data_IF_839496277689
#
_entry.id   IF_839496277689
#
_cell.length_a   1.000
_cell.length_b   1.000
_cell.length_c   1.000
_cell.angle_alpha   90.00
_cell.angle_beta   90.00
_cell.angle_gamma   90.00
#
_symmetry.space_group_name_H-M   'P 1'
#
loop_
_entity.id
_entity.type
_entity.pdbx_description
1 polymer ?
#
# COMPACT_ATOMS: atom_id res chain seq x y z
N UNK A 1 1.67 4.72 14.15
CA UNK A 1 2.32 4.80 15.97
C UNK A 1 1.58 3.51 16.66
N UNK A 2 2.32 3.93 17.98
CA UNK A 2 1.13 2.86 18.79
C UNK A 2 -0.44 3.34 19.08
N UNK A 3 -0.23 4.37 18.78
CA UNK A 3 -2.11 5.32 19.13
C UNK A 3 -2.65 5.04 17.68
N UNK A 4 -2.30 4.92 16.68
CA UNK A 4 -3.17 5.01 15.66
C UNK A 4 -2.95 3.65 14.90
N UNK A 5 -2.39 2.64 15.28
CA UNK A 5 -2.30 1.31 14.69
C UNK A 5 -3.78 0.41 13.80
N UNK A 6 -4.75 0.57 15.54
CA UNK A 6 -6.09 0.02 15.14
C UNK A 6 -6.84 0.98 14.79
N UNK A 7 -6.71 1.96 14.77
CA UNK A 7 -7.50 2.83 13.77
C UNK A 7 -7.41 2.80 12.26
N UNK A 8 -6.26 2.31 12.01
CA UNK A 8 -5.83 2.22 10.70
C UNK A 8 -6.81 0.35 10.33
N UNK A 9 -6.13 -0.17 10.98
CA UNK A 9 -6.97 -1.72 11.40
C UNK A 9 -8.50 -2.00 10.98
N UNK A 10 -8.70 -0.89 12.36
CA UNK A 10 -10.25 -0.82 11.95
C UNK A 10 -11.37 -0.29 10.57
N UNK A 11 -10.27 0.50 10.23
CA UNK A 11 -10.43 1.58 9.02
C UNK A 11 -10.78 0.54 7.79
N UNK A 12 -9.55 -0.28 7.65
CA UNK A 12 -9.20 -1.03 6.50
C UNK A 12 -10.13 -2.18 5.91
N UNK A 13 -10.26 -3.09 7.81
CA UNK A 13 -10.98 -4.35 7.36
C UNK A 13 -12.27 -3.96 6.76
N UNK A 14 -13.55 -2.99 7.43
CA UNK A 14 -14.48 -2.77 7.10
C UNK A 14 -15.15 -2.17 6.00
N UNK A 15 -14.08 -1.51 5.58
CA UNK A 15 -13.87 -1.28 4.32
C UNK A 15 -13.70 -1.87 2.54
N UNK A 16 -12.76 -2.87 2.95
CA UNK A 16 -12.49 -3.97 2.26
C UNK A 16 -14.00 -4.82 1.88
N UNK A 17 -14.60 -5.34 3.38
CA UNK A 17 -15.51 -6.01 3.60
C UNK A 17 -16.64 -5.68 2.58
N UNK A 18 -16.93 -4.25 2.53
CA UNK A 18 -18.16 -3.51 1.96
C UNK A 18 -17.83 -3.20 0.38
N UNK A 19 -16.79 -2.83 -0.21
CA UNK A 19 -15.99 -2.89 -0.98
C UNK A 19 -15.77 -3.68 -2.39
N UNK A 20 -15.30 -4.97 -1.67
CA UNK A 20 -14.86 -6.39 -2.52
C UNK A 20 -15.54 -7.54 -2.05
N UNK A 21 -15.91 -7.94 -3.02
CA UNK A 21 -16.73 -9.06 -2.99
C UNK A 21 -15.79 -10.76 -3.01
N UNK A 22 -16.04 -11.44 -2.59
CA UNK A 22 -15.53 -13.13 -2.56
C UNK A 22 -14.30 -12.97 -1.53
N UNK A 23 -13.88 -12.08 -0.60
CA UNK A 23 -13.20 -12.31 0.97
C UNK A 23 -13.86 -13.26 1.49
N UNK A 24 -12.30 -14.42 1.20
CA UNK A 24 -12.82 -15.58 1.91
C UNK A 24 -12.12 -15.68 3.72
N UNK A 25 -10.82 -14.75 3.56
CA UNK A 25 -10.25 -14.45 5.27
C UNK A 25 -9.32 -13.08 4.84
N UNK A 26 -9.76 -12.05 5.84
CA UNK A 26 -9.25 -10.96 5.91
C UNK A 26 -9.09 -10.57 7.37
N UNK A 27 -7.51 -10.14 7.47
CA UNK A 27 -7.28 -9.82 8.93
C UNK A 27 -6.06 -9.19 9.25
N UNK A 28 -5.34 -9.27 9.64
CA UNK A 28 -3.36 -9.07 9.90
C UNK A 28 -2.34 -9.17 11.48
N UNK A 29 -2.11 -8.98 10.99
CA UNK A 29 -0.64 -9.30 12.73
C UNK A 29 -0.03 -8.37 12.27
N UNK A 30 0.87 -7.51 13.62
CA UNK A 30 1.87 -6.97 13.90
C UNK A 30 3.17 -8.08 13.95
N UNK A 31 4.04 -8.36 13.23
CA UNK A 31 5.45 -9.04 13.27
C UNK A 31 6.75 -8.15 13.76
N UNK A 32 6.94 -6.77 14.13
CA UNK A 32 7.71 -5.79 14.49
C UNK A 32 7.45 -5.35 15.37
N UNK A 33 7.97 -4.82 16.16
CA UNK A 33 7.72 -3.51 17.51
C UNK A 33 8.72 -2.96 17.72
N UNK A 34 8.11 -1.51 18.26
CA UNK A 34 9.54 -0.48 18.30
C UNK A 34 8.93 0.60 18.99
N UNK A 35 10.02 1.58 19.81
CA UNK A 35 9.73 1.84 20.72
C UNK A 35 8.61 3.16 20.57
N UNK A 36 8.32 3.29 19.16
CA UNK A 36 7.39 4.98 18.51
C UNK A 36 6.29 3.97 17.94
N UNK A 37 5.87 2.76 17.51
CA UNK A 37 4.74 2.00 17.03
C UNK A 37 5.33 0.15 16.64
N UNK A 38 4.35 -0.07 15.65
CA UNK A 38 4.06 -1.46 15.70
C UNK A 38 3.80 -1.67 14.00
N UNK A 39 4.24 -2.72 13.03
CA UNK A 39 3.79 -2.85 11.74
C UNK A 39 2.39 -3.70 12.09
N UNK A 40 1.56 -3.24 10.59
CA UNK A 40 0.39 -3.98 10.36
C UNK A 40 0.85 -4.75 9.49
N UNK A 41 0.27 -6.17 9.43
CA UNK A 41 0.74 -6.47 8.28
C UNK A 41 -0.48 -7.71 7.54
N UNK A 42 -1.49 -6.98 6.69
CA UNK A 42 -2.44 -7.04 6.47
C UNK A 42 -2.49 -9.08 5.25
N UNK A 43 -3.74 -9.41 6.01
CA UNK A 43 -3.59 -10.76 5.31
C UNK A 43 -5.14 -10.80 4.90
N UNK A 44 -5.09 -11.63 3.50
CA UNK A 44 -6.46 -11.79 2.91
C UNK A 44 -6.29 -12.82 1.80
N UNK A 45 -7.46 -13.37 1.70
CA UNK A 45 -7.92 -14.56 0.54
C UNK A 45 -8.94 -13.89 0.51
N UNK A 46 -9.22 -14.56 -1.12
CA UNK A 46 -10.79 -14.02 -1.81
C UNK A 46 -10.82 -15.68 -2.84
N UNK A 47 -11.92 -15.17 -2.96
CA UNK A 47 -12.37 -16.20 -4.07
C UNK A 47 -12.44 -15.46 -5.34
N UNK A 48 -11.71 -16.49 -6.59
CA UNK A 48 -11.62 -16.23 -7.71
C UNK A 48 -13.48 -15.71 -8.82
N UNK A 49 -14.40 -15.64 -8.26
CA UNK A 49 -15.70 -16.04 -8.75
C UNK A 49 -15.79 -15.09 -9.89
N UNK A 50 -15.70 -15.54 -11.06
CA UNK A 50 -16.84 -14.68 -12.19
C UNK A 50 -15.25 -14.11 -12.15
N UNK A 51 -13.77 -14.28 -12.34
CA UNK A 51 -12.40 -13.86 -13.00
C UNK A 51 -12.08 -14.21 -13.11
N UNK A 52 -11.62 -14.09 -14.47
CA UNK A 52 -10.48 -14.92 -15.09
C UNK A 52 -9.16 -14.39 -14.85
N UNK A 53 -7.93 -14.76 -14.94
CA UNK A 53 -6.82 -14.80 -14.07
C UNK A 53 -6.15 -13.29 -14.67
N UNK A 54 -5.74 -13.14 -15.70
CA UNK A 54 -5.36 -11.94 -16.09
C UNK A 54 -6.46 -10.75 -15.49
N UNK A 55 -7.92 -11.00 -15.18
CA UNK A 55 -8.66 -9.83 -14.38
C UNK A 55 -8.40 -9.78 -12.90
N UNK A 56 -7.89 -10.72 -11.93
CA UNK A 56 -7.08 -10.56 -10.81
C UNK A 56 -6.75 -9.55 -10.46
N UNK A 57 -6.07 -8.87 -10.81
CA UNK A 57 -4.68 -7.66 -10.62
C UNK A 57 -5.94 -6.22 -10.41
N UNK A 58 -6.87 -6.13 -11.61
CA UNK A 58 -7.67 -5.25 -11.57
C UNK A 58 -8.60 -5.11 -10.68
N UNK A 59 -9.06 -6.58 -10.39
CA UNK A 59 -10.48 -6.92 -9.96
C UNK A 59 -10.31 -6.65 -8.24
N UNK A 60 -9.23 -7.45 -7.72
CA UNK A 60 -8.95 -7.72 -6.46
C UNK A 60 -7.95 -7.12 -5.91
N UNK A 61 -6.42 -7.26 -6.12
CA UNK A 61 -5.50 -7.25 -5.83
C UNK A 61 -5.43 -5.39 -5.69
N UNK A 62 -5.02 -4.82 -6.80
CA UNK A 62 -5.09 -3.33 -7.18
C UNK A 62 -6.34 -2.63 -6.37
N UNK A 63 -7.43 -3.03 -6.40
CA UNK A 63 -8.34 -2.15 -5.35
C UNK A 63 -7.90 -2.24 -3.41
N UNK A 64 -7.74 -3.53 -3.16
CA UNK A 64 -7.38 -4.08 -1.72
C UNK A 64 -6.03 -3.48 -1.61
N UNK A 65 -5.11 -3.47 -2.26
CA UNK A 65 -3.91 -2.23 -2.37
C UNK A 65 -4.24 -0.89 -1.63
N UNK A 66 -5.57 -0.39 -2.84
CA UNK A 66 -5.35 1.03 -2.66
C UNK A 66 -6.02 1.27 -1.54
N UNK A 67 -7.48 0.28 -0.52
CA UNK A 67 -8.03 0.63 0.15
C UNK A 67 -7.23 0.84 1.61
N UNK A 68 -5.95 -0.46 1.33
CA UNK A 68 -4.69 -0.23 2.90
C UNK A 68 -4.29 0.85 2.23
N UNK A 69 -3.91 1.24 1.54
CA UNK A 69 -2.90 2.33 1.56
C UNK A 69 -3.29 3.81 1.61
N UNK A 70 -4.79 3.92 1.28
CA UNK A 70 -5.46 5.03 1.50
C UNK A 70 -5.82 5.45 2.73
N UNK A 71 -6.31 4.00 3.45
CA UNK A 71 -6.34 4.50 5.13
C UNK A 71 -5.56 4.72 5.62
N UNK A 72 -4.40 4.10 5.29
CA UNK A 72 -3.09 3.87 6.20
C UNK A 72 -2.63 5.25 6.20
N UNK A 73 -2.66 6.21 4.72
CA UNK A 73 -2.12 7.30 5.05
C UNK A 73 -3.46 8.29 5.50
N UNK A 74 -4.67 7.76 5.56
CA UNK A 74 -5.73 9.08 6.14
C UNK A 74 -5.70 9.01 7.61
N UNK A 75 -4.82 7.92 8.46
CA UNK A 75 -4.60 7.89 9.64
C UNK A 75 -3.15 8.50 9.99
N UNK A 76 -2.66 8.48 9.14
CA UNK A 76 -0.73 9.07 9.60
C UNK A 76 0.07 8.06 9.74
N UNK A 77 -0.64 6.12 9.22
CA UNK A 77 0.60 5.72 8.78
C UNK A 77 1.54 5.37 7.37
N UNK A 78 2.62 4.89 7.62
CA UNK A 78 3.19 4.85 6.47
C UNK A 78 2.75 3.60 5.20
N UNK A 79 3.00 4.01 4.21
CA UNK A 79 2.20 2.67 3.50
C UNK A 79 3.13 1.08 3.56
N UNK A 80 4.24 1.26 3.93
CA UNK A 80 5.38 0.07 3.88
C UNK A 80 6.01 0.02 4.70
N UNK A 81 6.08 -0.77 5.27
CA UNK A 81 7.01 -1.13 6.28
C UNK A 81 8.24 -1.67 5.93
N UNK A 82 8.07 -2.72 4.73
CA UNK A 82 9.69 -3.89 4.35
C UNK A 82 9.43 -3.99 3.06
N UNK A 83 8.42 -4.32 2.30
CA UNK A 83 8.12 -4.60 1.02
C UNK A 83 8.27 -3.59 0.22
N UNK A 84 8.60 -2.29 0.18
CA UNK A 84 8.73 -1.48 -0.68
C UNK A 84 8.08 -1.16 -1.22
N UNK A 85 7.59 0.27 -2.24
CA UNK A 85 6.53 0.83 -2.64
C UNK A 85 6.55 0.07 -4.13
N UNK A 86 7.19 -0.22 -5.01
CA UNK A 86 7.10 -0.74 -5.93
C UNK A 86 6.36 -0.18 -6.94
N UNK A 87 5.55 -0.54 -7.97
CA UNK A 87 4.85 -0.32 -8.96
C UNK A 87 3.01 -0.34 -8.90
N UNK A 88 3.12 -0.81 -7.96
CA UNK A 88 1.76 -1.51 -6.88
C UNK A 88 1.19 -0.27 -6.18
N UNK A 89 2.68 0.09 -5.56
CA UNK A 89 1.86 1.19 -4.96
C UNK A 89 2.63 2.72 -5.09
N UNK A 90 3.25 3.05 -6.68
CA UNK A 90 4.16 4.19 -7.00
C UNK A 90 3.22 5.84 -6.75
N UNK A 91 2.02 4.92 -6.98
CA UNK A 91 0.35 6.66 -7.28
C UNK A 91 0.62 7.01 -5.73
N UNK A 92 0.80 6.27 -4.91
CA UNK A 92 0.87 7.07 -2.96
C UNK A 92 2.01 7.70 -2.90
N UNK A 93 3.45 7.82 -3.91
CA UNK A 93 4.65 7.51 -2.93
C UNK A 93 4.49 10.18 -2.31
N UNK A 94 3.74 10.41 -3.23
CA UNK A 94 3.76 11.60 -3.16
C UNK A 94 3.36 11.84 -1.73
N UNK A 95 2.23 11.23 -1.13
CA UNK A 95 1.36 11.44 0.01
C UNK A 95 2.07 10.34 0.98
N UNK A 96 2.74 9.34 1.07
CA UNK A 96 3.87 8.68 1.61
C UNK A 96 5.42 10.31 2.06
N UNK A 97 5.88 10.14 1.36
CA UNK A 97 6.70 11.18 1.71
C UNK A 97 6.77 12.75 1.66
N UNK A 98 5.61 13.39 1.50
CA UNK A 98 4.78 14.78 1.62
C UNK A 98 5.69 15.77 1.00
N UNK A 99 6.44 16.16 1.83
CA UNK A 99 7.25 17.62 1.80
C UNK A 99 8.95 17.23 1.46
N UNK A 100 9.01 15.64 1.64
CA UNK A 100 9.96 15.31 0.81
C UNK A 100 10.28 14.53 -0.18
N UNK A 101 9.25 14.38 -1.02
CA UNK A 101 8.99 13.98 -2.36
C UNK A 101 9.88 14.69 -3.11
N UNK A 102 10.09 15.99 -3.07
CA UNK A 102 10.78 16.81 -4.14
C UNK A 102 12.21 16.09 -4.10
N UNK A 103 13.02 15.88 -3.04
CA UNK A 103 14.10 15.74 -2.78
C UNK A 103 14.57 13.96 -3.41
N UNK A 104 13.74 13.41 -3.33
CA UNK A 104 13.51 12.25 -3.82
C UNK A 104 13.53 11.72 -5.56
N UNK A 105 12.33 13.08 -6.23
CA UNK A 105 12.39 13.30 -7.55
C UNK A 105 14.01 14.08 -8.34
N UNK A 106 14.60 14.82 -7.26
CA UNK A 106 15.79 15.43 -7.80
C UNK A 106 16.87 14.41 -7.56
N UNK A 107 16.49 13.54 -6.83
CA UNK A 107 18.05 12.44 -6.75
C UNK A 107 17.21 10.99 -7.90
N UNK A 108 16.43 11.12 -8.35
CA UNK A 108 16.28 10.42 -9.58
C UNK A 108 16.73 10.82 -10.82
N UNK A 109 16.10 11.92 -11.06
CA UNK A 109 16.60 12.61 -12.26
C UNK A 109 18.39 13.25 -12.27
N UNK A 110 18.99 13.11 -11.35
CA UNK A 110 20.29 12.97 -11.33
C UNK A 110 21.04 12.02 -11.68
N UNK A 111 20.72 10.91 -11.20
CA UNK A 111 21.42 9.54 -11.37
C UNK A 111 20.63 9.14 -12.51
N UNK A 112 19.49 9.14 -13.09
CA UNK A 112 18.69 8.65 -14.23
C UNK A 112 18.03 9.39 -14.70
N UNK A 113 18.89 10.48 -15.24
CA UNK A 113 18.29 11.16 -16.45
C UNK A 113 17.84 10.85 -17.67
N UNK A 114 17.74 9.71 -17.96
CA UNK A 114 17.38 8.93 -19.21
C UNK A 114 15.63 8.00 -18.82
N UNK A 115 15.58 7.58 -17.48
CA UNK A 115 14.83 7.06 -16.97
C UNK A 115 14.55 5.52 -17.28
N UNK A 116 16.08 5.19 -17.39
CA UNK A 116 16.12 3.22 -18.09
C UNK A 116 16.29 2.90 -16.44
N UNK A 117 16.50 2.48 -15.37
CA UNK A 117 16.59 2.35 -13.78
C UNK A 117 14.73 1.91 -13.41
N UNK A 118 14.42 0.66 -13.49
CA UNK A 118 13.49 0.10 -13.20
C UNK A 118 11.66 1.34 -13.33
N UNK A 119 11.65 1.31 -14.23
CA UNK A 119 11.11 2.67 -14.48
C UNK A 119 9.55 2.70 -13.47
N UNK A 120 8.74 3.79 -13.16
CA UNK A 120 7.69 3.31 -12.53
C UNK A 120 7.53 2.84 -11.19
N UNK A 121 8.66 2.54 -10.61
CA UNK A 121 8.97 2.06 -8.85
C UNK A 121 8.62 2.54 -8.27
N UNK A 122 9.17 3.71 -8.40
CA UNK A 122 9.19 5.06 -7.01
C UNK A 122 8.30 6.15 -8.04
N UNK A 123 9.31 6.65 -9.00
CA UNK A 123 8.14 7.85 -9.84
C UNK A 123 7.02 7.05 -10.81
N UNK A 124 5.89 7.07 -10.20
CA UNK A 124 4.80 7.23 -11.30
C UNK A 124 4.81 7.22 -12.85
N UNK A 125 4.82 6.66 -13.42
CA UNK A 125 4.47 6.69 -15.05
C UNK A 125 3.31 7.05 -15.79
#
# INVERSE_FOLDING_TARGET
DWSTINDIYEAVLPRIRAEMKGITLLGGHSSHSYINGTNMYFNYFYDLIDCEPEEENDKYYFPIIAIICEETLRHGGSIVHHHGIGKARARWVKDEYGSSYPMLVALKQAFDPNGIMNMGTIIPR
#
